data_IF_603845640123
#
_entry.id   IF_603845640123
#
_cell.length_a   1.000
_cell.length_b   1.000
_cell.length_c   1.000
_cell.angle_alpha   90.00
_cell.angle_beta   90.00
_cell.angle_gamma   90.00
#
_symmetry.space_group_name_H-M   'P 1'
#
loop_
_entity.id
_entity.type
_entity.pdbx_description
1 polymer ?
#
# COMPACT_ATOMS: atom_id res chain seq x y z
N UNK A 1 8.29 7.17 3.32
CA UNK A 1 7.76 8.33 2.60
C UNK A 1 8.65 8.19 1.35
N UNK A 2 10.18 8.24 1.77
CA UNK A 2 11.33 8.80 1.01
C UNK A 2 11.08 7.73 -0.14
N UNK A 3 10.71 5.83 0.31
CA UNK A 3 10.37 5.31 -0.71
C UNK A 3 9.27 5.35 -2.34
N UNK A 4 8.40 6.22 -1.77
CA UNK A 4 7.38 6.28 -2.21
C UNK A 4 7.38 7.71 -3.11
N UNK A 5 8.14 8.72 -2.77
CA UNK A 5 8.59 10.14 -3.08
C UNK A 5 10.29 9.67 -3.22
N UNK A 6 10.81 9.91 -3.88
CA UNK A 6 12.78 9.34 -3.94
C UNK A 6 13.06 11.08 -3.69
N UNK A 7 13.60 11.45 -2.49
CA UNK A 7 14.01 12.80 -2.30
C UNK A 7 12.92 13.72 -1.70
N UNK A 8 12.08 12.97 -1.46
CA UNK A 8 11.22 13.76 -0.78
C UNK A 8 11.30 13.40 1.07
N UNK A 9 10.25 13.77 1.47
CA UNK A 9 10.55 14.04 2.80
C UNK A 9 9.08 14.05 3.66
N UNK A 10 8.60 12.93 4.64
CA UNK A 10 7.44 13.06 5.18
C UNK A 10 7.46 13.29 6.71
N UNK A 11 6.87 13.80 7.51
CA UNK A 11 6.87 13.72 8.99
C UNK A 11 5.22 13.71 9.83
N UNK A 12 5.54 13.05 10.79
CA UNK A 12 3.85 13.59 11.83
C UNK A 12 4.40 14.61 12.71
N UNK A 13 3.19 15.75 12.74
CA UNK A 13 3.52 16.71 13.74
C UNK A 13 2.34 16.87 14.77
N UNK A 14 2.35 16.89 16.04
CA UNK A 14 1.17 17.26 16.45
C UNK A 14 0.91 19.16 16.62
N UNK A 15 -0.47 19.08 16.60
CA UNK A 15 -1.08 20.27 15.95
C UNK A 15 -0.78 20.66 17.77
N UNK A 16 -1.07 20.13 18.95
CA UNK A 16 -0.76 20.96 20.15
C UNK A 16 -0.21 20.24 21.01
N UNK A 17 0.86 20.03 21.14
CA UNK A 17 2.32 19.27 21.65
C UNK A 17 2.14 19.33 22.87
N UNK A 18 1.15 20.20 23.58
CA UNK A 18 1.10 20.84 25.02
C UNK A 18 0.08 19.99 25.77
N UNK A 19 -0.87 19.52 24.78
CA UNK A 19 -2.12 19.07 25.25
C UNK A 19 -2.18 17.77 25.15
N UNK A 20 -1.34 16.56 25.05
CA UNK A 20 -1.73 15.03 24.27
C UNK A 20 -3.03 14.71 24.40
N UNK A 21 -4.08 14.79 25.31
CA UNK A 21 -4.87 14.56 25.08
C UNK A 21 -6.11 14.90 24.35
N UNK A 22 -5.85 16.35 23.66
CA UNK A 22 -6.69 16.79 22.58
C UNK A 22 -6.03 17.22 21.30
N UNK A 23 -4.48 17.11 21.35
CA UNK A 23 -3.53 17.28 20.02
C UNK A 23 -3.89 16.44 18.98
N UNK A 24 -4.29 16.75 17.52
CA UNK A 24 -4.44 16.27 16.39
C UNK A 24 -3.09 15.78 15.98
N UNK A 25 -2.87 15.25 14.82
CA UNK A 25 -1.91 14.99 14.06
C UNK A 25 -1.67 15.32 12.91
N UNK A 26 -1.30 16.40 12.36
CA UNK A 26 -1.06 16.31 11.23
C UNK A 26 0.18 15.92 10.71
N UNK A 27 -0.34 16.06 8.99
CA UNK A 27 0.82 15.00 7.99
C UNK A 27 1.17 16.17 7.10
N UNK A 28 2.96 16.24 7.27
CA UNK A 28 3.70 17.60 6.37
C UNK A 28 4.63 16.45 5.35
N UNK A 29 4.75 16.72 4.08
CA UNK A 29 5.30 16.13 3.40
C UNK A 29 5.91 17.41 2.22
N UNK A 30 6.83 17.00 1.94
CA UNK A 30 7.93 17.57 1.01
C UNK A 30 8.10 16.60 0.04
N UNK A 31 7.61 16.48 -1.63
CA UNK A 31 8.20 16.16 -2.26
C UNK A 31 9.09 16.88 -2.55
N UNK A 32 10.12 15.81 -3.63
CA UNK A 32 11.53 16.36 -4.09
C UNK A 32 11.27 17.89 -5.09
N UNK A 33 11.97 18.43 -4.66
CA UNK A 33 12.20 20.39 -5.38
C UNK A 33 11.10 20.93 -4.99
N UNK A 34 10.21 20.79 -3.77
CA UNK A 34 9.07 21.24 -3.89
C UNK A 34 9.53 21.89 -1.83
N UNK A 35 8.25 22.88 -1.63
CA UNK A 35 8.46 23.10 0.08
C UNK A 35 7.66 22.30 0.77
N UNK A 36 8.15 22.00 1.99
CA UNK A 36 7.13 21.58 3.06
C UNK A 36 5.54 22.17 2.89
N UNK A 37 4.40 20.99 2.87
CA UNK A 37 2.93 21.13 2.90
C UNK A 37 2.49 20.62 3.77
N UNK A 38 1.77 20.76 4.54
CA UNK A 38 0.25 20.11 5.37
C UNK A 38 -0.34 19.05 4.34
N UNK A 39 -0.66 18.47 4.33
CA UNK A 39 -1.57 17.37 3.40
C UNK A 39 -2.67 17.48 2.73
N UNK A 40 -3.64 18.95 3.22
CA UNK A 40 -4.54 19.64 2.50
C UNK A 40 -4.25 20.26 1.18
N UNK A 41 -2.66 20.38 1.38
CA UNK A 41 -2.02 21.60 0.40
C UNK A 41 -1.57 21.17 -0.57
N UNK A 42 -1.60 20.06 -0.43
CA UNK A 42 -0.93 18.73 -1.57
C UNK A 42 -2.29 18.61 -3.06
N UNK A 43 -1.38 18.24 -4.07
CA UNK A 43 -2.01 18.30 -5.22
C UNK A 43 -2.90 16.25 -4.70
N UNK A 44 -3.94 16.29 -5.53
CA UNK A 44 -4.82 15.34 -5.35
C UNK A 44 -3.88 14.05 -5.44
N UNK A 45 -2.86 13.66 -6.80
CA UNK A 45 -2.32 12.57 -6.70
C UNK A 45 -1.36 12.55 -5.76
N UNK A 46 -0.48 13.37 -4.91
CA UNK A 46 0.32 13.82 -3.92
C UNK A 46 -0.03 13.53 -2.70
N UNK A 47 -1.48 13.74 -2.48
CA UNK A 47 -2.28 13.72 -1.17
C UNK A 47 -2.59 12.36 -1.10
N UNK A 48 -3.02 11.87 -2.10
CA UNK A 48 -3.47 10.12 -2.03
C UNK A 48 -1.81 9.14 -2.26
N UNK A 49 -1.05 9.68 -2.59
CA UNK A 49 0.54 8.84 -1.84
C UNK A 49 0.86 8.92 -0.72
N UNK A 50 1.04 10.42 -0.20
CA UNK A 50 1.06 10.40 0.48
C UNK A 50 0.34 9.49 2.25
N UNK A 51 -1.00 9.77 2.13
CA UNK A 51 -1.49 8.77 2.66
C UNK A 51 -1.54 6.98 2.41
N UNK A 52 -1.30 6.85 1.20
CA UNK A 52 -0.56 5.45 1.09
C UNK A 52 0.58 5.22 1.97
N UNK A 53 1.68 5.98 1.85
CA UNK A 53 3.09 6.21 2.70
C UNK A 53 2.62 6.50 4.15
N UNK A 54 1.73 6.97 4.78
CA UNK A 54 1.22 6.86 6.17
C UNK A 54 0.83 5.55 6.48
N UNK A 55 -0.43 5.10 5.65
CA UNK A 55 -0.49 3.87 5.82
C UNK A 55 0.53 2.44 5.89
N UNK A 56 0.95 2.45 4.91
CA UNK A 56 2.16 1.37 4.68
C UNK A 56 3.18 1.92 6.06
N UNK A 57 3.24 2.80 6.28
CA UNK A 57 4.41 3.22 7.76
C UNK A 57 3.89 2.93 9.16
N UNK A 58 2.44 2.72 9.11
CA UNK A 58 1.26 2.27 10.24
C UNK A 58 1.85 0.55 9.96
N UNK A 59 1.62 0.35 8.94
CA UNK A 59 2.12 -1.29 9.01
C UNK A 59 3.20 -2.29 9.07
N UNK A 60 4.30 -0.97 9.00
CA UNK A 60 5.81 -1.59 9.05
C UNK A 60 5.79 -1.24 10.72
N UNK A 61 5.03 -0.16 11.76
CA UNK A 61 5.37 0.30 12.88
C UNK A 61 4.61 -1.43 13.45
N UNK A 62 3.62 -1.63 13.45
CA UNK A 62 2.41 -2.46 14.26
C UNK A 62 2.22 -3.25 13.03
N UNK A 63 2.85 -4.51 12.34
CA UNK A 63 2.11 -5.51 11.30
C UNK A 63 1.30 -6.29 12.20
N UNK A 64 0.82 -6.64 11.54
CA UNK A 64 -0.50 -7.47 11.60
C UNK A 64 -0.51 -8.88 10.54
N UNK A 65 -1.10 -10.05 10.85
CA UNK A 65 -0.63 -11.00 10.18
C UNK A 65 -1.63 -11.30 8.95
N UNK A 66 -2.95 -10.10 8.72
CA UNK A 66 -2.96 -9.94 7.31
C UNK A 66 -3.47 -8.33 7.17
N UNK A 67 -3.77 -8.12 6.00
CA UNK A 67 -4.24 -6.49 5.98
C UNK A 67 -5.30 -6.81 4.57
N UNK A 68 -6.37 -5.98 4.63
CA UNK A 68 -7.33 -5.85 3.63
C UNK A 68 -7.11 -4.16 2.74
N UNK A 69 -7.34 -4.53 2.37
CA UNK A 69 -6.70 -3.19 1.02
C UNK A 69 -7.96 -3.16 -0.23
N UNK A 70 -8.50 -2.00 -0.21
CA UNK A 70 -9.40 -2.07 -1.10
C UNK A 70 -9.04 -0.53 -2.11
N UNK A 71 -8.64 -0.97 -3.29
CA UNK A 71 -8.30 0.17 -4.55
C UNK A 71 -7.21 1.19 -3.81
N UNK A 72 -6.41 0.96 -2.85
CA UNK A 72 -5.14 1.95 -2.37
C UNK A 72 -4.83 2.66 -3.46
N UNK A 73 -4.66 1.76 -4.85
CA UNK A 73 -3.77 2.69 -5.69
C UNK A 73 -3.92 3.12 -6.92
N UNK A 74 -5.68 3.20 -6.61
CA UNK A 74 -6.75 4.14 -7.73
C UNK A 74 -6.15 5.08 -8.44
N UNK A 75 -5.69 6.19 -7.51
CA UNK A 75 -5.59 7.51 -7.18
C UNK A 75 -4.34 7.36 -7.92
N UNK A 76 -3.16 6.66 -8.34
CA UNK A 76 -2.04 6.62 -8.43
C UNK A 76 -1.34 6.26 -9.76
N UNK A 77 -0.12 7.09 -10.53
CA UNK A 77 -0.34 6.98 -11.48
C UNK A 77 0.99 5.77 -11.85
N UNK A 78 1.45 5.23 -12.98
CA UNK A 78 2.43 4.02 -13.40
C UNK A 78 3.54 3.78 -12.55
N UNK A 79 3.87 4.75 -12.32
CA UNK A 79 5.32 4.79 -11.72
C UNK A 79 4.82 4.70 -10.43
N UNK A 80 4.36 5.57 -9.50
CA UNK A 80 3.96 5.33 -8.36
C UNK A 80 3.14 4.11 -7.98
N UNK A 81 2.21 3.48 -8.58
CA UNK A 81 1.96 2.27 -8.75
C UNK A 81 3.32 1.45 -8.47
N UNK A 82 4.22 1.22 -9.34
CA UNK A 82 5.22 0.12 -9.63
C UNK A 82 5.98 0.61 -8.02
N UNK A 83 6.19 1.64 -7.01
CA UNK A 83 7.05 1.70 -5.93
C UNK A 83 5.86 1.48 -4.98
N UNK A 84 4.52 1.43 -5.23
CA UNK A 84 3.64 0.57 -4.34
C UNK A 84 3.47 -0.80 -4.31
N UNK A 85 3.85 -1.86 -5.43
CA UNK A 85 3.71 -2.71 -5.31
C UNK A 85 5.00 -3.93 -4.99
N UNK A 86 6.36 -2.57 -5.22
CA UNK A 86 7.61 -3.37 -4.44
C UNK A 86 7.15 -3.51 -2.84
N UNK A 87 6.60 -2.30 -2.50
CA UNK A 87 6.37 -2.41 -1.00
C UNK A 87 5.15 -3.55 -0.69
N UNK A 88 4.69 -4.25 -1.26
CA UNK A 88 3.59 -4.87 -0.97
C UNK A 88 4.23 -6.45 -1.90
N UNK A 89 5.44 -6.71 -2.06
CA UNK A 89 5.75 -7.61 -2.25
C UNK A 89 6.97 -7.91 -1.23
N UNK A 90 7.19 -6.89 -0.30
CA UNK A 90 7.85 -7.07 0.65
C UNK A 90 6.91 -7.12 2.22
N UNK A 91 6.02 -6.78 2.12
CA UNK A 91 4.82 -6.90 3.47
C UNK A 91 3.97 -8.47 3.21
N UNK A 92 4.13 -9.30 1.94
CA UNK A 92 3.95 -10.05 1.80
C UNK A 92 4.88 -11.47 1.97
N UNK A 93 5.79 -11.34 2.89
CA UNK A 93 6.18 -11.74 3.09
C UNK A 93 6.21 -12.21 4.54
N UNK A 94 6.12 -11.25 5.24
CA UNK A 94 5.68 -11.54 6.68
C UNK A 94 3.89 -11.60 7.13
N UNK A 95 2.86 -11.20 6.09
CA UNK A 95 1.82 -10.72 6.33
C UNK A 95 0.84 -11.31 4.98
N UNK A 96 -0.27 -11.85 5.50
CA UNK A 96 -1.38 -12.08 4.42
C UNK A 96 -1.73 -10.81 3.90
N UNK A 97 -1.57 -10.45 2.09
CA UNK A 97 -2.66 -9.09 1.48
C UNK A 97 -3.36 -10.05 1.02
N UNK A 98 -4.68 -8.92 0.90
CA UNK A 98 -6.30 -9.00 0.43
C UNK A 98 -6.35 -8.11 -0.20
N UNK A 99 -6.14 -8.06 -1.62
CA UNK A 99 -6.00 -6.54 -2.32
C UNK A 99 -7.57 -6.98 -3.17
N UNK A 100 -8.48 -5.72 -2.97
CA UNK A 100 -9.00 -5.57 -4.17
C UNK A 100 -8.84 -4.44 -4.90
N UNK A 101 -8.48 -4.80 -6.38
CA UNK A 101 -8.65 -3.84 -7.39
C UNK A 101 -8.93 -4.21 -9.15
N UNK A 102 -8.72 -3.54 -9.56
CA UNK A 102 -9.19 -3.53 -10.91
C UNK A 102 -8.04 -3.09 -11.78
N UNK A 103 -6.51 -3.13 -11.43
CA UNK A 103 -5.33 -2.90 -11.61
C UNK A 103 -4.72 -3.52 -12.58
N UNK A 104 -4.80 -4.37 -13.92
CA UNK A 104 -3.97 -5.44 -13.79
C UNK A 104 -2.59 -5.90 -13.33
N UNK A 105 -1.67 -4.37 -13.28
CA UNK A 105 -0.41 -4.74 -12.70
C UNK A 105 -0.36 -4.80 -11.38
N UNK A 106 -1.39 -4.81 -10.70
CA UNK A 106 -1.70 -5.50 -9.55
C UNK A 106 -2.15 -7.17 -9.11
N UNK A 107 -2.83 -6.85 -10.08
CA UNK A 107 -3.33 -8.46 -10.52
C UNK A 107 -1.91 -9.27 -10.70
N UNK A 108 -0.64 -9.12 -11.54
CA UNK A 108 0.35 -9.77 -11.65
C UNK A 108 1.04 -10.26 -11.17
N UNK A 109 1.49 -9.52 -9.67
CA UNK A 109 1.77 -9.55 -8.28
C UNK A 109 1.48 -10.65 -7.49
N UNK A 110 0.25 -10.97 -7.74
CA UNK A 110 -0.80 -11.72 -6.82
C UNK A 110 -0.55 -13.13 -6.51
N UNK A 111 -0.51 -13.97 -5.40
CA UNK A 111 -0.27 -15.51 -5.67
C UNK A 111 -1.19 -16.19 -5.84
N UNK A 112 -2.47 -15.51 -6.12
CA UNK A 112 -4.11 -15.90 -6.35
C UNK A 112 -4.41 -14.87 -7.05
N UNK A 113 -6.01 -14.88 -7.75
CA UNK A 113 -6.14 -14.18 -7.83
C UNK A 113 -7.73 -14.70 -8.04
N UNK A 114 -8.74 -13.95 -7.14
CA UNK A 114 -10.62 -14.50 -6.97
C UNK A 114 -11.36 -13.62 -7.57
N UNK A 115 -11.54 -13.61 -9.07
CA UNK A 115 -12.86 -13.24 -9.70
C UNK A 115 -14.24 -13.00 -9.44
N UNK A 116 -15.15 -12.33 -8.81
CA UNK A 116 -16.29 -11.88 -8.40
C UNK A 116 -16.96 -11.65 -9.69
N UNK A 117 -18.15 -12.69 -9.52
CA UNK A 117 -18.97 -12.38 -10.61
C UNK A 117 -20.77 -12.31 -10.42
N UNK A 118 -21.40 -11.43 -10.72
CA UNK A 118 -22.05 -11.78 -10.73
C UNK A 118 -23.51 -12.40 -11.94
N UNK A 119 -23.90 -13.16 -12.08
CA UNK A 119 -25.06 -13.62 -13.45
C UNK A 119 -26.43 -13.95 -12.93
N UNK A 120 -27.60 -13.63 -13.04
CA UNK A 120 -29.04 -13.81 -12.58
C UNK A 120 -29.32 -13.54 -10.98
N UNK A 121 -28.63 -12.67 -10.52
CA UNK A 121 -28.79 -12.22 -9.69
C UNK A 121 -27.83 -13.10 -8.15
N UNK A 122 -27.12 -14.02 -8.83
CA UNK A 122 -26.58 -15.14 -8.12
C UNK A 122 -25.09 -14.93 -8.20
N UNK A 123 -24.26 -14.52 -7.41
CA UNK A 123 -22.63 -14.08 -7.10
C UNK A 123 -22.28 -15.23 -7.28
N UNK A 124 -20.58 -15.64 -8.09
CA UNK A 124 -20.10 -16.33 -8.37
C UNK A 124 -18.65 -15.97 -7.59
N UNK A 125 -17.66 -16.86 -7.55
CA UNK A 125 -16.29 -16.72 -6.96
C UNK A 125 -15.44 -17.63 -8.15
N UNK A 126 -14.40 -17.08 -8.60
CA UNK A 126 -13.32 -18.20 -9.21
C UNK A 126 -12.39 -17.88 -8.88
N UNK A 127 -11.68 -19.02 -8.90
CA UNK A 127 -10.25 -18.62 -8.12
C UNK A 127 -8.94 -19.26 -9.00
N UNK A 128 -7.82 -18.77 -9.10
CA UNK A 128 -6.89 -19.06 -9.59
C UNK A 128 -5.81 -19.21 -9.10
N UNK A 129 -4.67 -20.30 -8.67
CA UNK A 129 -3.02 -19.77 -8.69
C UNK A 129 -2.93 -19.26 -9.26
N UNK A 130 -1.92 -18.53 -9.18
CA UNK A 130 -0.50 -17.67 -10.58
C UNK A 130 1.11 -18.63 -10.11
N UNK A 131 1.75 -19.47 -11.19
CA UNK A 131 2.69 -19.93 -10.72
C UNK A 131 3.65 -18.92 -10.95
N UNK A 132 4.37 -18.60 -9.47
CA UNK A 132 5.63 -17.69 -8.97
C UNK A 132 6.90 -18.21 -9.56
N UNK A 133 7.80 -18.49 -9.93
CA UNK A 133 9.14 -18.49 -10.46
C UNK A 133 9.93 -18.89 -9.54
N UNK A 134 10.13 -18.10 -8.55
CA UNK A 134 11.03 -17.67 -7.54
C UNK A 134 10.53 -18.33 -6.12
N UNK A 135 9.90 -19.12 -5.79
CA UNK A 135 8.78 -19.44 -4.64
C UNK A 135 9.46 -21.05 -4.75
N UNK A 136 9.54 -21.75 -5.55
CA UNK A 136 9.68 -23.22 -5.68
C UNK A 136 11.27 -23.48 -5.62
N UNK A 137 12.32 -22.93 -5.55
CA UNK A 137 13.49 -23.39 -4.98
C UNK A 137 14.17 -23.17 -3.50
N UNK A 138 13.35 -22.85 -2.67
CA UNK A 138 13.87 -22.34 -1.26
C UNK A 138 13.55 -23.89 -0.49
N UNK A 139 14.50 -24.62 -0.89
CA UNK A 139 14.95 -25.91 0.50
C UNK A 139 13.29 -26.84 0.91
N UNK A 140 14.31 -27.95 0.53
CA UNK A 140 14.04 -29.34 1.17
C UNK A 140 15.14 -29.29 2.27
N UNK A 141 15.36 -29.16 3.51
CA UNK A 141 16.39 -30.01 4.79
C UNK A 141 16.46 -30.81 3.89
N UNK A 142 16.92 -31.66 3.70
CA UNK A 142 17.62 -33.03 3.18
C UNK A 142 17.49 -33.40 5.10
N UNK A 143 16.80 -34.12 5.94
CA UNK A 143 17.03 -35.12 7.15
C UNK A 143 16.99 -36.66 6.72
#
# INVERSE_FOLDING_TARGET
FDRLFPGGDGRLVLTDPDDMLTTGIEIEARPAGKKVKRLSLLSGGERSLAAVALLVAIFKARPSPFYVMDEVEAALDDTNLGRLLEIFTELRRSSQLIIITHQKRTMEVADALYGITMRDGITKAVSQRLAQPDRDTAVTPDI
#
